data_IF_169198055139
#
_entry.id   IF_169198055139
#
_cell.length_a   1.000
_cell.length_b   1.000
_cell.length_c   1.000
_cell.angle_alpha   90.00
_cell.angle_beta   90.00
_cell.angle_gamma   90.00
#
_symmetry.space_group_name_H-M   'P 1'
#
loop_
_entity.id
_entity.type
_entity.pdbx_description
1 polymer ?
#
# COMPACT_ATOMS: atom_id res chain seq x y z
N UNK A 1 1.48 19.27 6.49
CA UNK A 1 0.32 18.48 5.64
C UNK A 1 0.43 17.05 5.86
N UNK A 2 -0.41 15.73 6.07
CA UNK A 2 -0.12 14.22 5.88
C UNK A 2 -0.91 14.49 4.56
N UNK A 3 0.35 13.23 4.16
CA UNK A 3 0.21 12.35 2.99
C UNK A 3 -1.19 11.46 3.07
N UNK A 4 -1.18 11.00 4.33
CA UNK A 4 -2.39 10.18 4.80
C UNK A 4 -3.56 10.83 5.46
N UNK A 5 -4.31 11.41 4.72
CA UNK A 5 -5.29 11.98 5.11
C UNK A 5 -6.60 11.31 4.91
N UNK A 6 -7.17 10.42 5.37
CA UNK A 6 -8.74 9.72 5.33
C UNK A 6 -9.51 10.05 6.72
N UNK A 7 -10.84 10.00 5.87
CA UNK A 7 -11.53 9.55 6.39
C UNK A 7 -12.36 8.31 6.79
N UNK A 8 -12.47 8.16 8.17
CA UNK A 8 -13.06 6.58 8.47
C UNK A 8 -14.32 6.07 7.94
N UNK A 9 -15.24 6.51 6.58
CA UNK A 9 -15.70 6.41 6.11
C UNK A 9 -15.07 5.83 4.75
N UNK A 10 -13.43 5.71 4.21
CA UNK A 10 -13.09 5.24 3.67
C UNK A 10 -12.16 4.06 3.80
N UNK A 11 -12.36 3.69 5.27
CA UNK A 11 -11.69 2.78 5.85
C UNK A 11 -11.97 1.37 4.40
N UNK A 12 -11.45 0.50 5.04
CA UNK A 12 -11.70 -1.00 4.08
C UNK A 12 -12.24 -1.79 5.23
N UNK A 13 -11.57 -2.07 6.04
CA UNK A 13 -11.84 -2.53 7.45
C UNK A 13 -11.28 -2.20 8.68
N UNK A 14 -11.25 -3.36 9.73
CA UNK A 14 -10.43 -2.86 10.85
C UNK A 14 -9.53 -4.09 11.28
N UNK A 15 -8.39 -4.07 11.78
CA UNK A 15 -7.74 -4.71 12.16
C UNK A 15 -8.07 -5.58 13.45
N UNK A 16 -8.12 -7.22 13.34
CA UNK A 16 -8.84 -7.78 14.10
C UNK A 16 -7.80 -9.10 15.06
N UNK A 17 -6.49 -8.64 14.19
CA UNK A 17 -5.64 -9.91 14.62
C UNK A 17 -4.24 -9.11 14.16
N UNK A 18 -3.00 -9.10 15.03
CA UNK A 18 -1.65 -8.68 14.83
C UNK A 18 -0.84 -9.41 14.91
N UNK A 19 -0.07 -9.92 14.04
CA UNK A 19 1.38 -10.41 14.30
C UNK A 19 2.64 -9.72 14.15
N UNK A 20 4.31 -10.07 14.47
CA UNK A 20 5.03 -9.04 14.00
C UNK A 20 5.03 -8.67 13.22
N UNK A 21 4.80 -9.32 11.58
CA UNK A 21 4.99 -8.74 10.76
C UNK A 21 3.48 -8.79 9.69
N UNK A 22 2.60 -9.17 10.09
CA UNK A 22 1.22 -9.37 9.40
C UNK A 22 0.56 -9.22 10.37
N UNK A 23 -0.73 -8.72 9.34
CA UNK A 23 -2.22 -8.37 10.03
C UNK A 23 -3.61 -9.01 9.32
N UNK A 24 -4.51 -9.41 10.16
CA UNK A 24 -5.46 -9.74 9.70
C UNK A 24 -6.45 -8.32 9.86
N UNK A 25 -7.11 -8.11 8.52
CA UNK A 25 -8.36 -7.07 8.73
C UNK A 25 -9.50 -7.52 8.15
N UNK A 26 -10.65 -7.55 9.00
CA UNK A 26 -11.92 -7.62 8.78
C UNK A 26 -12.94 -6.75 8.11
N UNK A 27 -13.17 -6.71 6.51
CA UNK A 27 -13.78 -6.18 5.93
C UNK A 27 -15.38 -6.37 5.42
N UNK A 28 -16.16 -5.40 6.06
CA UNK A 28 -17.13 -5.71 6.57
C UNK A 28 -18.22 -5.09 5.26
N UNK A 29 -17.70 -4.35 4.45
CA UNK A 29 -18.06 -3.92 3.19
C UNK A 29 -17.70 -4.80 1.96
N UNK A 30 -18.82 -5.49 1.43
CA UNK A 30 -18.61 -6.46 0.49
C UNK A 30 -18.36 -5.62 -0.60
N UNK A 31 -18.67 -4.29 -1.22
CA UNK A 31 -18.40 -3.70 -2.79
C UNK A 31 -16.99 -3.63 -2.31
N UNK A 32 -16.56 -3.05 -0.80
CA UNK A 32 -15.24 -2.92 -1.17
C UNK A 32 -14.09 -3.99 -1.57
N UNK A 33 -14.34 -5.15 -0.49
CA UNK A 33 -14.27 -6.51 -0.67
C UNK A 33 -13.81 -7.17 -2.19
N UNK A 34 -15.02 -6.85 -3.18
CA UNK A 34 -14.55 -7.21 -4.80
C UNK A 34 -13.60 -6.25 -5.06
N UNK A 35 -13.41 -4.89 -4.68
CA UNK A 35 -12.49 -4.08 -5.26
C UNK A 35 -11.19 -4.47 -4.54
N UNK A 36 -10.56 -5.61 -3.65
CA UNK A 36 -9.46 -5.43 -3.71
C UNK A 36 -8.70 -6.92 -4.40
N UNK A 37 -7.63 -6.23 -4.29
CA UNK A 37 -6.44 -7.42 -5.03
C UNK A 37 -5.39 -7.49 -4.29
N UNK A 38 -5.01 -8.89 -4.60
CA UNK A 38 -3.81 -8.77 -4.01
C UNK A 38 -2.89 -8.42 -4.31
N UNK A 39 -1.48 -7.79 -4.08
CA UNK A 39 -0.37 -7.07 -4.13
C UNK A 39 -0.48 -5.73 -3.85
N UNK A 40 -2.02 -5.49 -3.73
CA UNK A 40 -2.41 -4.15 -3.91
C UNK A 40 -1.94 -3.40 -2.32
N UNK A 41 -1.11 -1.97 -1.91
CA UNK A 41 -0.76 -1.74 -0.74
C UNK A 41 -1.79 -1.24 0.11
N UNK A 42 -1.42 -0.71 1.34
CA UNK A 42 -2.41 -0.40 2.10
C UNK A 42 -2.04 0.45 3.42
N UNK A 43 -2.52 1.28 3.97
CA UNK A 43 -2.20 2.04 5.20
C UNK A 43 -2.72 1.75 6.13
N UNK A 44 -2.04 1.25 7.34
CA UNK A 44 -2.54 0.98 8.70
C UNK A 44 -2.36 2.32 9.91
N UNK A 45 -3.34 2.30 10.54
CA UNK A 45 -2.77 3.20 11.79
C UNK A 45 -1.92 2.89 12.61
N UNK A 46 -0.75 3.35 12.59
CA UNK A 46 0.07 3.08 13.53
C UNK A 46 -0.73 3.20 15.48
N UNK A 47 -0.48 2.70 16.45
CA UNK A 47 -0.47 3.37 17.61
C UNK A 47 0.42 4.26 18.16
N UNK A 48 1.35 5.22 17.31
CA UNK A 48 2.11 6.12 17.57
C UNK A 48 1.65 7.32 16.36
N UNK A 49 1.18 8.29 17.28
CA UNK A 49 0.47 9.70 16.48
C UNK A 49 1.67 9.86 15.77
N UNK A 50 0.83 10.49 14.18
CA UNK A 50 1.73 10.76 12.86
C UNK A 50 2.73 9.63 12.08
N UNK A 51 2.33 8.73 12.69
CA UNK A 51 3.09 7.05 12.01
C UNK A 51 2.34 6.44 11.32
N UNK A 52 2.46 5.75 10.74
CA UNK A 52 1.36 4.64 9.88
C UNK A 52 2.49 3.67 9.10
N UNK A 53 1.37 2.62 9.44
CA UNK A 53 2.25 1.26 8.70
C UNK A 53 1.89 0.69 7.12
N UNK A 54 2.34 0.55 6.52
CA UNK A 54 2.39 0.54 5.06
C UNK A 54 2.49 -1.20 4.62
N UNK A 55 1.23 -1.67 4.68
CA UNK A 55 1.30 -3.32 3.61
C UNK A 55 1.20 -3.80 2.76
N UNK A 56 0.91 -4.56 2.56
CA UNK A 56 0.67 -5.46 1.09
C UNK A 56 -0.39 -6.36 1.34
N UNK A 57 -1.14 -6.52 0.64
CA UNK A 57 -2.41 -7.40 0.52
C UNK A 57 -1.80 -9.00 0.28
N UNK A 58 -1.29 -9.93 0.98
CA UNK A 58 -1.05 -11.27 0.92
C UNK A 58 -2.15 -11.94 0.39
N UNK A 59 -3.18 -11.73 0.62
CA UNK A 59 -4.34 -12.90 0.75
C UNK A 59 -6.35 -12.51 0.90
N UNK A 60 -6.50 -12.67 0.50
CA UNK A 60 -7.90 -12.71 1.07
C UNK A 60 -9.01 -13.99 1.06
N UNK A 61 -9.69 -13.78 1.86
CA UNK A 61 -10.45 -14.90 2.43
C UNK A 61 -12.36 -14.70 2.72
N UNK A 62 -12.62 -15.11 1.80
CA UNK A 62 -14.01 -15.46 2.43
C UNK A 62 -14.92 -16.45 2.79
N UNK A 63 -15.41 -17.14 3.65
CA UNK A 63 -15.66 -18.23 4.52
C UNK A 63 -17.03 -17.83 5.62
N UNK A 64 -17.98 -18.90 5.24
CA UNK A 64 -19.03 -18.99 6.05
C UNK A 64 -18.52 -19.55 7.26
N UNK A 65 -19.03 -19.34 8.20
CA UNK A 65 -19.25 -19.47 9.83
C UNK A 65 -20.69 -19.80 9.59
N UNK A 66 -20.54 -20.95 10.78
CA UNK A 66 -21.79 -21.67 11.28
C UNK A 66 -22.07 -21.37 12.63
N UNK A 67 -23.12 -20.20 13.05
CA UNK A 67 -23.84 -19.47 14.12
C UNK A 67 -24.93 -20.11 14.90
N UNK A 68 -24.33 -21.08 15.81
CA UNK A 68 -25.66 -21.52 16.67
C UNK A 68 -26.19 -20.76 17.20
N UNK A 69 -26.12 -19.12 17.51
CA UNK A 69 -26.92 -18.37 17.91
C UNK A 69 -27.99 -18.00 17.19
N UNK A 70 -28.01 -17.74 15.89
CA UNK A 70 -29.03 -17.51 15.14
C UNK A 70 -30.31 -18.99 15.25
N UNK A 71 -31.48 -18.41 15.15
CA UNK A 71 -32.48 -19.03 15.62
C UNK A 71 -33.25 -19.69 14.26
N UNK A 72 -32.91 -18.90 12.94
CA UNK A 72 -33.65 -19.03 11.67
C UNK A 72 -32.65 -19.79 10.81
N UNK A 73 -32.88 -20.61 9.90
CA UNK A 73 -32.54 -21.35 8.87
C UNK A 73 -31.46 -21.37 7.87
N UNK A 74 -30.85 -20.11 7.77
CA UNK A 74 -29.69 -19.53 7.44
C UNK A 74 -28.50 -19.32 8.63
N UNK A 75 -27.81 -19.89 9.52
CA UNK A 75 -27.01 -20.08 10.57
C UNK A 75 -25.77 -19.44 10.13
N UNK A 76 -25.74 -19.14 8.81
CA UNK A 76 -24.87 -18.55 8.64
C UNK A 76 -23.75 -17.21 8.46
N UNK A 77 -22.71 -17.01 9.04
CA UNK A 77 -21.91 -16.25 9.27
C UNK A 77 -21.17 -15.49 7.70
N UNK A 78 -20.95 -14.51 6.98
CA UNK A 78 -20.01 -14.04 6.44
C UNK A 78 -18.71 -13.81 6.70
N UNK A 79 -17.70 -14.22 6.98
CA UNK A 79 -16.36 -13.54 7.40
C UNK A 79 -15.56 -13.51 6.02
N UNK A 80 -15.19 -12.19 6.34
CA UNK A 80 -14.49 -11.55 4.99
C UNK A 80 -12.72 -11.37 5.44
N UNK A 81 -11.93 -11.88 5.65
CA UNK A 81 -10.65 -11.80 5.45
C UNK A 81 -9.46 -10.91 4.96
N UNK A 82 -8.86 -9.88 5.07
CA UNK A 82 -8.07 -10.14 4.61
C UNK A 82 -6.65 -9.83 5.40
N UNK A 83 -5.69 -10.61 4.95
CA UNK A 83 -4.22 -10.80 5.27
C UNK A 83 -3.29 -9.68 4.55
N UNK A 84 -2.35 -9.16 5.54
CA UNK A 84 -1.58 -7.96 4.95
C UNK A 84 -0.22 -8.30 5.50
N UNK A 85 0.31 -8.32 4.41
CA UNK A 85 2.03 -8.22 5.37
C UNK A 85 2.89 -7.02 5.36
N UNK A 86 3.12 -6.82 6.46
CA UNK A 86 3.52 -5.10 7.24
C UNK A 86 4.49 -5.13 5.85
N UNK A 87 5.23 -3.87 5.57
CA UNK A 87 6.59 -3.89 4.47
C UNK A 87 6.95 -2.88 5.13
N UNK A 88 7.12 -1.86 5.96
CA UNK A 88 7.53 -0.24 6.67
C UNK A 88 6.66 0.34 7.76
N UNK A 89 7.26 1.46 8.35
CA UNK A 89 6.44 2.41 8.87
C UNK A 89 6.57 3.75 8.04
N UNK A 90 5.83 4.38 7.71
CA UNK A 90 6.16 5.53 7.44
C UNK A 90 5.68 7.16 8.51
N UNK A 91 6.71 8.04 8.43
CA UNK A 91 6.43 8.90 9.50
C UNK A 91 6.07 10.49 8.87
N UNK A 92 5.08 11.09 9.19
CA UNK A 92 4.66 12.91 8.64
C UNK A 92 6.00 13.37 8.91
N UNK A 93 6.93 12.90 10.06
CA UNK A 93 7.96 13.65 10.04
C UNK A 93 8.54 12.97 10.92
N UNK A 94 9.78 13.50 10.37
CA UNK A 94 11.08 12.96 11.37
C UNK A 94 12.64 13.59 11.59
N UNK A 95 12.99 14.16 12.59
CA UNK A 95 13.45 15.14 13.15
C UNK A 95 13.06 16.86 11.66
N UNK A 96 14.30 16.73 10.98
CA UNK A 96 13.84 17.79 9.95
C UNK A 96 13.37 17.57 8.64
N UNK A 97 12.76 16.45 8.24
CA UNK A 97 12.82 15.93 7.07
C UNK A 97 10.61 15.52 7.56
N UNK A 98 10.33 15.69 6.27
CA UNK A 98 8.80 15.51 6.32
C UNK A 98 8.70 14.25 5.29
N UNK A 99 7.46 13.86 5.73
CA UNK A 99 7.16 12.20 5.13
C UNK A 99 8.32 11.34 4.57
N UNK A 100 8.93 10.24 5.40
CA UNK A 100 9.84 9.21 5.67
C UNK A 100 9.81 8.41 5.68
N UNK A 101 10.10 7.09 4.88
CA UNK A 101 9.42 5.96 5.02
C UNK A 101 10.51 5.04 5.23
N UNK A 102 10.55 4.31 5.93
CA UNK A 102 11.37 3.37 6.77
C UNK A 102 11.10 1.57 6.39
N UNK A 103 11.94 0.45 5.97
CA UNK A 103 11.61 -0.39 5.82
C UNK A 103 11.59 -1.06 6.83
N UNK A 104 11.60 -0.75 7.92
CA UNK A 104 11.72 -1.19 9.80
C UNK A 104 10.51 -0.81 10.05
N UNK A 105 10.28 -2.13 10.75
CA UNK A 105 8.29 -2.22 11.74
C UNK A 105 9.02 -1.66 13.12
N UNK A 106 8.86 -0.09 13.47
CA UNK A 106 8.57 0.44 14.60
C UNK A 106 7.79 -0.29 15.64
N UNK A 107 6.79 -0.33 14.75
CA UNK A 107 5.31 -0.53 15.67
C UNK A 107 4.58 -1.37 15.53
N UNK A 108 3.28 -1.74 15.87
CA UNK A 108 2.09 -2.46 14.88
C UNK A 108 0.74 -1.74 15.34
N UNK A 109 -0.24 -2.30 14.80
CA UNK A 109 -1.05 -1.27 14.51
C UNK A 109 -1.84 -1.76 15.84
N UNK A 110 -2.61 -0.81 16.82
CA UNK A 110 -3.69 -1.43 17.55
C UNK A 110 -4.81 -2.54 17.35
N UNK A 111 -5.84 -3.41 17.71
CA UNK A 111 -7.14 -4.28 17.62
C UNK A 111 -7.70 -2.97 16.91
N UNK A 112 -8.66 -2.77 16.39
CA UNK A 112 -9.85 -1.96 15.55
C UNK A 112 -8.90 -0.99 14.61
N UNK A 113 -7.90 -0.61 14.88
CA UNK A 113 -7.58 0.25 13.77
C UNK A 113 -7.61 0.48 12.64
N UNK A 114 -7.93 1.22 12.08
CA UNK A 114 -8.67 1.53 10.64
C UNK A 114 -7.82 0.81 9.63
N UNK A 115 -7.90 0.18 8.41
CA UNK A 115 -7.10 0.00 7.57
C UNK A 115 -7.53 0.65 5.92
N UNK A 116 -6.80 1.63 5.55
CA UNK A 116 -6.94 2.43 4.11
C UNK A 116 -6.31 1.91 3.16
N UNK A 117 -7.41 1.77 1.86
CA UNK A 117 -6.62 1.06 0.11
C UNK A 117 -5.33 2.13 0.11
N UNK A 118 -4.26 2.18 -0.69
CA UNK A 118 -3.60 3.20 -0.55
C UNK A 118 -3.48 3.28 -2.65
N UNK A 119 -4.38 4.53 -2.76
CA UNK A 119 -4.92 4.51 -4.50
C UNK A 119 -4.14 5.70 -4.66
N UNK A 120 -4.36 6.09 -6.49
CA UNK A 120 -4.22 6.92 -6.86
C UNK A 120 -3.06 8.16 -6.77
N UNK A 121 -3.64 9.42 -6.35
CA UNK A 121 -2.47 10.31 -5.63
C UNK A 121 -2.15 10.31 -4.62
N UNK A 122 -2.35 9.55 -3.58
CA UNK A 122 -1.81 9.09 -2.38
C UNK A 122 -0.76 7.95 -2.63
N UNK A 123 -0.89 7.03 -3.45
CA UNK A 123 0.00 6.53 -3.96
C UNK A 123 0.69 6.36 -4.82
N UNK A 124 0.48 7.70 -5.41
CA UNK A 124 1.83 8.85 -6.50
C UNK A 124 2.75 9.20 -5.74
N UNK A 125 1.82 9.77 -4.72
CA UNK A 125 2.63 10.56 -3.63
C UNK A 125 3.35 9.82 -2.94
N UNK A 126 3.18 8.70 -2.59
CA UNK A 126 3.87 8.27 -1.61
C UNK A 126 4.89 7.32 -2.08
N UNK A 127 4.77 6.80 -3.65
CA UNK A 127 6.30 6.94 -4.44
C UNK A 127 7.11 7.53 -4.75
N UNK A 128 6.27 8.90 -4.78
CA UNK A 128 7.46 10.22 -4.48
C UNK A 128 8.82 10.32 -3.47
N UNK A 129 7.87 9.73 -2.58
CA UNK A 129 8.70 9.73 -1.01
C UNK A 129 9.90 8.69 -1.18
N UNK A 130 9.41 7.13 -1.21
CA UNK A 130 10.12 5.96 -1.60
C UNK A 130 11.22 6.11 -2.52
N UNK A 131 10.49 7.03 -3.79
CA UNK A 131 11.93 7.43 -5.26
C UNK A 131 12.76 8.56 -4.32
N UNK A 132 12.96 9.14 -3.01
CA UNK A 132 13.31 10.60 -2.59
C UNK A 132 13.21 11.83 -3.93
N UNK A 133 12.01 11.82 -4.11
CA UNK A 133 11.94 12.94 -5.08
C UNK A 133 11.61 14.07 -4.01
N UNK A 134 12.49 15.03 -4.68
CA UNK A 134 12.31 16.75 -3.51
C UNK A 134 11.60 17.37 -4.99
N UNK A 135 10.82 18.54 -4.33
CA UNK A 135 9.52 19.16 -5.58
C UNK A 135 10.84 20.05 -6.23
N UNK A 136 10.52 19.65 -7.65
CA UNK A 136 11.27 20.32 -8.92
C UNK A 136 12.65 19.68 -9.28
N UNK A 137 13.13 18.24 -8.93
CA UNK A 137 14.15 18.09 -9.35
C UNK A 137 13.51 16.51 -10.39
N UNK A 138 14.81 15.66 -11.71
CA UNK A 138 14.37 15.35 -12.14
C UNK A 138 13.85 14.09 -12.03
N UNK A 139 12.63 13.88 -11.89
CA UNK A 139 11.56 13.00 -11.88
C UNK A 139 11.59 12.34 -13.42
N UNK A 140 11.75 10.87 -13.52
CA UNK A 140 11.53 10.07 -15.07
C UNK A 140 10.14 8.89 -14.68
N UNK A 141 8.87 9.23 -15.52
CA UNK A 141 8.12 8.71 -15.19
C UNK A 141 8.27 7.86 -16.00
N UNK A 142 7.91 6.87 -15.54
CA UNK A 142 8.13 5.22 -15.75
C UNK A 142 6.69 4.69 -16.19
N UNK A 143 5.40 5.46 -16.01
CA UNK A 143 4.16 5.18 -16.24
C UNK A 143 3.37 4.97 -15.17
N UNK A 144 1.93 3.95 -15.22
CA UNK A 144 1.09 3.90 -14.19
C UNK A 144 1.45 2.87 -13.55
N UNK A 145 0.89 2.19 -12.62
CA UNK A 145 0.68 1.24 -11.51
C UNK A 145 -0.16 -0.16 -12.44
N UNK A 146 0.00 -1.17 -12.31
CA UNK A 146 -0.47 -2.13 -12.98
C UNK A 146 -1.81 -2.34 -12.27
N UNK A 147 -2.02 -2.04 -11.31
CA UNK A 147 -3.10 -2.33 -10.12
C UNK A 147 -4.07 -0.84 -9.96
N UNK A 148 -3.45 0.11 -10.61
CA UNK A 148 -4.36 1.86 -10.55
C UNK A 148 -3.45 2.25 -11.63
N UNK A 149 -4.57 2.36 -12.47
CA UNK A 149 -4.13 3.38 -13.99
C UNK A 149 -4.06 4.55 -13.19
N UNK A 150 -4.55 5.33 -12.38
CA UNK A 150 -4.94 6.57 -12.15
C UNK A 150 -3.29 7.03 -10.92
N UNK A 151 -2.49 6.07 -10.94
CA UNK A 151 -1.42 5.83 -10.10
C UNK A 151 -0.16 6.07 -10.76
N UNK A 152 0.89 7.62 -10.63
CA UNK A 152 2.08 7.13 -11.48
C UNK A 152 3.00 6.60 -11.21
N UNK A 153 3.81 5.74 -11.71
CA UNK A 153 5.50 5.50 -11.20
C UNK A 153 6.30 6.37 -11.52
N UNK A 154 7.52 6.63 -10.45
CA UNK A 154 8.85 7.73 -10.70
C UNK A 154 9.67 7.08 -10.43
N UNK A 155 10.61 7.68 -11.20
CA UNK A 155 11.99 7.36 -10.68
C UNK A 155 12.71 8.62 -10.26
N UNK A 156 13.93 8.91 -9.22
CA UNK A 156 15.08 9.27 -9.23
C UNK A 156 16.03 9.65 -10.37
N UNK A 157 16.22 10.44 -11.26
CA UNK A 157 16.57 10.07 -12.91
C UNK A 157 17.99 10.39 -12.28
N UNK A 158 18.42 11.39 -11.25
CA UNK A 158 19.80 11.81 -10.90
C UNK A 158 20.56 10.88 -10.29
N UNK A 159 19.47 10.18 -9.48
CA UNK A 159 19.91 8.41 -8.49
C UNK A 159 20.23 7.45 -9.80
N UNK A 160 18.89 7.48 -10.87
CA UNK A 160 19.54 6.27 -11.50
C UNK A 160 20.88 6.69 -12.19
N UNK A 161 21.34 8.06 -12.86
CA UNK A 161 22.36 7.88 -14.37
C UNK A 161 23.63 7.87 -13.43
N UNK A 162 23.68 8.90 -12.28
CA UNK A 162 24.69 8.78 -10.90
C UNK A 162 25.41 7.37 -10.86
N UNK A 163 24.56 6.14 -10.60
CA UNK A 163 24.94 5.22 -10.51
C UNK A 163 24.32 4.09 -11.70
N UNK A 164 25.04 2.50 -11.50
CA UNK A 164 24.86 1.50 -12.39
C UNK A 164 23.39 0.98 -12.40
N UNK A 165 22.69 0.94 -13.33
CA UNK A 165 21.56 0.17 -13.48
C UNK A 165 21.64 -0.88 -14.54
N UNK A 166 20.80 -1.59 -13.67
CA UNK A 166 20.39 -2.99 -14.77
C UNK A 166 19.01 -3.37 -14.84
N UNK A 167 18.76 -3.22 -16.55
CA UNK A 167 17.14 -3.67 -17.00
C UNK A 167 16.89 -5.07 -17.46
N UNK A 168 16.71 -5.98 -16.28
CA UNK A 168 16.31 -7.73 -16.31
C UNK A 168 15.07 -8.23 -16.43
N UNK A 169 15.26 -9.23 -17.82
CA UNK A 169 13.78 -10.01 -17.90
C UNK A 169 14.13 -11.08 -18.97
N UNK A 170 13.10 -11.76 -19.53
CA UNK A 170 12.93 -12.58 -20.25
C UNK A 170 12.81 -11.78 -21.69
N UNK A 171 13.06 -12.62 -22.92
CA UNK A 171 12.82 -12.01 -24.04
C UNK A 171 11.28 -11.78 -24.63
N UNK A 172 11.20 -10.10 -25.19
CA UNK A 172 9.84 -10.30 -25.57
C UNK A 172 9.10 -9.37 -24.32
N UNK A 173 9.64 -9.14 -22.78
CA UNK A 173 9.31 -8.40 -21.71
C UNK A 173 9.42 -6.76 -21.92
N UNK A 174 9.79 -6.01 -22.90
CA UNK A 174 9.94 -5.34 -23.27
C UNK A 174 11.36 -3.82 -22.49
N UNK A 175 12.18 -5.09 -22.03
CA UNK A 175 13.50 -4.24 -22.04
C UNK A 175 14.04 -3.10 -22.79
N UNK A 176 14.19 -3.24 -24.18
CA UNK A 176 14.53 -2.55 -25.11
C UNK A 176 13.64 -1.20 -24.90
N UNK A 177 12.40 -1.19 -25.19
CA UNK A 177 10.84 -0.22 -24.92
C UNK A 177 11.07 0.32 -23.80
N UNK A 178 11.69 -0.37 -22.24
CA UNK A 178 11.74 0.52 -21.32
C UNK A 178 13.18 1.48 -21.20
N UNK A 179 14.14 0.65 -21.81
CA UNK A 179 15.25 1.45 -21.70
C UNK A 179 15.35 2.74 -23.11
N UNK A 180 14.12 2.43 -23.80
CA UNK A 180 14.24 3.80 -24.85
C UNK A 180 13.45 4.71 -24.26
N UNK A 181 12.57 4.45 -23.26
CA UNK A 181 11.44 5.13 -22.10
C UNK A 181 12.63 6.31 -21.58
N UNK A 182 12.84 5.54 -20.89
CA UNK A 182 14.19 6.29 -19.97
C UNK A 182 15.10 7.34 -20.90
N UNK A 183 15.55 7.14 -21.65
CA UNK A 183 16.59 7.72 -22.49
C UNK A 183 15.72 9.12 -23.33
N UNK A 184 14.33 8.65 -23.32
CA UNK A 184 13.48 9.70 -24.01
C UNK A 184 13.56 10.99 -23.22
N UNK A 185 13.40 10.81 -21.80
CA UNK A 185 12.96 11.70 -20.72
C UNK A 185 14.04 12.57 -20.11
N UNK A 186 15.44 11.78 -21.13
CA UNK A 186 16.71 12.31 -20.29
C UNK A 186 16.88 14.54 -21.21
#
# INVERSE_FOLDING_TARGET
MSLFDYDDIEALGKVISVDTSSVIVEVLDIEKLKSLQVNRLVVLQSSKAEQFLIGLIEKLVRKKIFDDSLENEDNFLEENLCKITLIGTFKNREGLQNNVFRRTLETVPEIDANCFALEHDKLTNFMQVISQLSDGENSLSLGTYTLDDNAKAYINGNKLFQRHAFIGGSTGSGKSWTTAKIIEQM
#
